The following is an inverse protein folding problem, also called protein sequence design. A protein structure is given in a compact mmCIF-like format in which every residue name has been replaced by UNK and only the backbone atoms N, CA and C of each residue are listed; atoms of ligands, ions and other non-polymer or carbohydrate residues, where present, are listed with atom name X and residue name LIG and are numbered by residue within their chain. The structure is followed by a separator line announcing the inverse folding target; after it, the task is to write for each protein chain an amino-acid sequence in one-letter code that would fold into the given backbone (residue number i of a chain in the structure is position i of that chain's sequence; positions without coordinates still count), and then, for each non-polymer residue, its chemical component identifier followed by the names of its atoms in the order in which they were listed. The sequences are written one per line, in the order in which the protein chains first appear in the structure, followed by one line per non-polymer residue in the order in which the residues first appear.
data_IF_871297612080
#
_entry.id   IF_871297612080
#
_cell.length_a   1.000
_cell.length_b   1.000
_cell.length_c   1.000
_cell.angle_alpha   90.00
_cell.angle_beta   90.00
_cell.angle_gamma   90.00
#
_symmetry.space_group_name_H-M   'P 1'
#
loop_
_entity.id
_entity.type
_entity.pdbx_description
1 polymer ?
#
# COMPACT_ATOMS: atom_id res chain seq x y z
N UNK A 1 0.45 -4.98 6.98
CA UNK A 1 -0.10 -4.27 7.47
C UNK A 1 0.53 -3.63 7.55
N UNK A 2 0.03 -1.75 8.33
CA UNK A 2 1.04 -0.57 8.51
C UNK A 2 0.66 0.02 9.67
N UNK A 3 0.96 0.78 10.49
CA UNK A 3 0.54 1.63 11.83
C UNK A 3 1.61 2.85 11.57
N UNK A 4 0.89 4.29 11.54
CA UNK A 4 1.74 5.29 11.24
C UNK A 4 1.44 6.01 12.71
N UNK A 5 2.74 6.46 13.15
CA UNK A 5 2.74 6.70 14.26
C UNK A 5 2.95 8.64 14.42
N UNK A 6 2.20 9.22 15.07
CA UNK A 6 2.19 10.75 15.02
C UNK A 6 2.67 11.83 16.14
N UNK A 7 3.44 12.80 16.01
CA UNK A 7 3.88 13.30 17.26
C UNK A 7 3.18 13.56 18.38
N UNK A 8 2.02 13.53 18.51
CA UNK A 8 1.27 13.60 19.82
C UNK A 8 0.80 11.84 20.73
N UNK A 9 1.51 10.72 20.15
CA UNK A 9 1.48 9.87 20.35
C UNK A 9 0.54 9.14 19.64
N UNK A 10 -0.76 9.66 19.08
CA UNK A 10 -1.39 8.94 18.66
C UNK A 10 -1.02 7.73 17.57
N UNK A 11 -2.12 7.02 16.88
CA UNK A 11 -1.58 6.22 15.72
C UNK A 11 -2.59 5.62 14.77
N UNK A 12 -2.47 5.63 13.94
CA UNK A 12 -2.92 5.00 12.51
C UNK A 12 -2.85 3.96 12.14
N UNK A 13 -3.77 2.66 12.22
CA UNK A 13 -3.65 1.35 12.04
C UNK A 13 -4.17 0.59 10.87
N UNK A 14 -3.71 0.74 10.03
CA UNK A 14 -4.15 -0.33 8.54
C UNK A 14 -4.35 -1.38 8.29
N UNK A 15 -5.19 -2.37 8.34
CA UNK A 15 -5.13 -3.83 7.74
C UNK A 15 -4.55 -3.96 7.04
N UNK A 16 -3.61 -5.48 6.86
CA UNK A 16 -3.44 -6.19 5.72
C UNK A 16 -3.89 -6.24 4.63
N UNK A 17 -4.07 -6.50 3.01
CA UNK A 17 -4.28 -7.09 2.18
C UNK A 17 -3.84 -8.75 2.42
N UNK A 18 -4.73 -9.83 2.36
CA UNK A 18 -4.22 -11.02 2.49
C UNK A 18 -4.45 -11.32 0.79
N UNK A 19 -2.98 -11.87 0.48
CA UNK A 19 -2.84 -11.86 -0.95
C UNK A 19 -1.77 -13.78 -0.98
N UNK A 20 -1.49 -14.15 -2.07
CA UNK A 20 -0.68 -15.55 -2.32
C UNK A 20 0.53 -14.77 -2.41
N UNK A 21 1.30 -14.90 -2.04
CA UNK A 21 2.76 -14.46 -1.46
C UNK A 21 4.14 -15.31 -2.88
N UNK A 22 4.51 -14.43 -3.64
CA UNK A 22 5.11 -15.33 -4.68
C UNK A 22 6.64 -14.88 -4.76
N UNK A 23 7.29 -13.24 -4.40
CA UNK A 23 8.35 -12.72 -3.52
C UNK A 23 8.14 -11.56 -3.32
N UNK A 24 9.04 -11.35 -1.88
CA UNK A 24 8.95 -10.29 -1.22
C UNK A 24 9.84 -8.90 -1.67
N UNK A 25 10.60 -9.15 -2.67
CA UNK A 25 11.44 -8.11 -3.16
C UNK A 25 10.36 -6.71 -3.74
N UNK A 26 10.92 -5.85 -2.73
CA UNK A 26 10.15 -4.59 -3.65
C UNK A 26 8.59 -4.43 -2.92
N UNK A 27 8.55 -4.89 -2.25
CA UNK A 27 7.45 -4.94 -1.10
C UNK A 27 7.65 -3.48 -0.47
N UNK A 28 8.64 -3.36 0.08
CA UNK A 28 8.40 -1.83 1.32
C UNK A 28 8.53 -0.87 0.61
N UNK A 29 9.46 -0.73 -0.87
CA UNK A 29 9.65 0.48 -2.31
C UNK A 29 7.94 0.59 -2.36
N UNK A 30 7.50 -0.27 -3.14
CA UNK A 30 6.18 -0.47 -3.26
C UNK A 30 5.34 0.37 -2.35
N UNK A 31 5.31 -0.15 -0.78
CA UNK A 31 4.37 0.33 0.15
C UNK A 31 4.95 2.10 0.27
N UNK A 32 5.91 2.48 0.52
CA UNK A 32 6.59 3.49 1.09
C UNK A 32 5.84 4.60 -0.54
N UNK A 33 6.24 4.15 -1.90
CA UNK A 33 6.10 4.65 -3.25
C UNK A 33 4.09 5.10 -2.94
N UNK A 34 3.32 4.48 -2.82
CA UNK A 34 1.95 4.19 -2.83
C UNK A 34 1.42 5.42 -1.49
N UNK A 35 2.30 5.31 0.07
CA UNK A 35 1.76 6.48 0.82
C UNK A 35 2.31 7.42 0.28
N UNK A 36 3.57 7.63 0.18
CA UNK A 36 3.80 8.99 -0.23
C UNK A 36 2.87 9.65 -1.23
N UNK A 37 2.99 8.83 -2.22
CA UNK A 37 1.33 9.32 -3.35
C UNK A 37 0.50 9.82 -3.07
N UNK A 38 -0.12 9.13 -2.22
CA UNK A 38 -1.02 9.08 -1.17
C UNK A 38 -1.11 10.77 -0.92
N UNK A 39 -0.04 11.05 0.25
CA UNK A 39 0.36 12.04 1.05
C UNK A 39 0.53 13.01 0.05
N UNK A 40 1.44 13.13 -0.85
CA UNK A 40 1.39 14.47 -1.88
C UNK A 40 -0.03 14.69 -2.73
N UNK A 41 -1.17 13.79 -2.55
CA UNK A 41 -2.23 13.93 -3.18
C UNK A 41 -3.22 14.31 -1.79
N UNK A 42 -2.88 14.73 -0.75
CA UNK A 42 -3.67 15.43 0.31
C UNK A 42 -4.49 14.62 0.85
N UNK A 43 -4.46 13.33 0.91
CA UNK A 43 -4.67 12.06 1.54
C UNK A 43 -4.65 12.38 2.89
N UNK A 44 -5.99 11.75 3.92
CA UNK A 44 -6.02 10.94 5.46
C UNK A 44 -4.95 10.10 5.31
N UNK A 45 -4.36 9.98 6.39
CA UNK A 45 -3.13 8.71 6.78
C UNK A 45 -4.08 7.52 6.47
N UNK A 46 -4.93 7.17 7.17
CA UNK A 46 -5.55 5.92 6.82
C UNK A 46 -5.74 5.37 5.48
N UNK A 47 -6.07 6.66 4.65
CA UNK A 47 -6.24 6.04 3.16
C UNK A 47 -4.81 6.43 2.39
N UNK A 48 -3.96 6.85 2.83
CA UNK A 48 -2.46 6.55 2.52
C UNK A 48 -1.86 5.40 2.89
N UNK A 49 -2.09 5.06 4.39
CA UNK A 49 -1.92 3.49 5.01
C UNK A 49 -1.98 2.46 3.82
N UNK A 50 -3.81 2.78 4.02
CA UNK A 50 -4.39 1.34 3.06
C UNK A 50 -4.10 1.35 1.59
N UNK A 51 -3.77 2.36 0.83
CA UNK A 51 -3.34 2.52 -0.57
C UNK A 51 -1.39 1.81 -0.30
N UNK A 52 -0.93 2.30 0.25
CA UNK A 52 0.86 1.67 0.76
C UNK A 52 0.85 0.51 0.77
N UNK A 53 -0.35 -0.18 1.71
CA UNK A 53 -0.61 -1.44 1.91
C UNK A 53 -0.75 -2.67 0.35
N UNK A 54 -1.76 -1.63 -0.16
CA UNK A 54 -2.19 -1.84 -1.61
C UNK A 54 -1.32 -2.59 -2.65
N UNK A 55 -0.22 -1.38 -2.66
CA UNK A 55 0.82 -1.25 -3.70
C UNK A 55 1.73 -2.28 -3.17
N UNK A 56 2.23 -2.70 -2.07
CA UNK A 56 3.10 -3.87 -1.00
C UNK A 56 2.50 -5.16 -1.29
N UNK A 57 0.59 -4.91 -1.45
CA UNK A 57 0.38 -6.48 -1.31
C UNK A 57 0.67 -6.97 -2.99
N UNK A 58 0.04 -5.69 -3.73
CA UNK A 58 0.72 -6.66 -4.78
C UNK A 58 1.70 -6.37 -5.56
N UNK A 59 2.82 -6.10 -5.46
CA UNK A 59 4.18 -6.23 -5.13
C UNK A 59 4.92 -7.63 -5.29
N UNK A 60 3.92 -7.96 -4.22
CA UNK A 60 4.14 -9.67 -3.50
C UNK A 60 3.95 -10.43 -4.36
N UNK A 61 3.03 -10.52 -5.17
CA UNK A 61 2.50 -11.33 -6.06
C UNK A 61 3.23 -11.48 -7.34
N UNK A 62 3.84 -10.98 -7.79
CA UNK A 62 4.79 -10.68 -9.13
C UNK A 62 6.20 -10.82 -9.10
N UNK A 63 6.77 -11.76 -9.61
CA UNK A 63 8.17 -11.84 -10.25
C UNK A 63 9.18 -11.22 -10.02
N UNK A 64 9.16 -9.83 -10.68
CA UNK A 64 10.12 -8.76 -10.66
C UNK A 64 10.08 -7.97 -9.36
N UNK A 65 10.67 -6.63 -9.15
CA UNK A 65 10.60 -5.65 -8.27
C UNK A 65 10.28 -4.58 -9.13
N UNK A 66 11.29 -3.75 -9.54
CA UNK A 66 10.68 -2.30 -10.17
C UNK A 66 10.11 -2.20 -11.82
N UNK A 67 10.03 -3.51 -11.90
CA UNK A 67 9.34 -2.81 -13.15
C UNK A 67 8.09 -3.97 -13.37
N UNK A 68 7.62 -4.22 -12.04
CA UNK A 68 6.28 -4.87 -12.33
C UNK A 68 5.88 -3.99 -10.90
N UNK A 69 5.84 -2.79 -10.52
CA UNK A 69 5.65 -1.75 -9.51
C UNK A 69 3.75 -1.51 -10.36
N UNK A 70 2.83 -1.87 -9.57
CA UNK A 70 1.70 -1.41 -9.51
C UNK A 70 1.15 -0.16 -10.38
N UNK A 71 0.49 0.28 -11.32
CA UNK A 71 -0.28 1.50 -11.78
C UNK A 71 -1.01 1.91 -11.00
N UNK A 72 -1.70 3.07 -10.79
CA UNK A 72 -2.56 3.87 -10.24
C UNK A 72 -3.59 2.79 -10.26
N UNK A 73 -4.18 2.30 -11.76
CA UNK A 73 -5.29 2.09 -11.95
C UNK A 73 -6.14 0.54 -11.00
N UNK A 74 -4.69 -0.27 -11.45
CA UNK A 74 -4.02 -1.38 -10.74
C UNK A 74 -4.20 -1.49 -9.08
N UNK A 75 -3.89 -0.06 -8.68
CA UNK A 75 -4.24 -0.20 -6.96
C UNK A 75 -5.78 -0.25 -6.51
N UNK A 76 -6.19 0.80 -7.37
CA UNK A 76 -7.28 1.22 -7.10
C UNK A 76 -8.44 0.00 -7.42
N UNK A 77 -8.38 -0.79 -8.69
CA UNK A 77 -9.00 -1.68 -8.82
C UNK A 77 -8.84 -3.07 -7.89
N UNK A 78 -7.73 -2.79 -7.36
CA UNK A 78 -7.11 -3.76 -6.02
C UNK A 78 -8.06 -3.11 -4.74
N UNK A 79 -7.70 -2.28 -4.21
CA UNK A 79 -8.32 -2.16 -3.00
C UNK A 79 -10.12 -2.02 -3.42
N UNK A 80 -10.91 -1.59 -4.82
CA UNK A 80 -12.16 -1.52 -4.75
C UNK A 80 -12.37 -3.46 -4.44
N UNK A 81 -12.06 -4.56 -5.38
CA UNK A 81 -12.02 -5.74 -4.37
C UNK A 81 -12.28 -6.35 -3.48
N UNK A 82 -10.92 -5.51 -2.76
CA UNK A 82 -10.81 -5.87 -1.20
C UNK A 82 -11.57 -4.86 0.05
N UNK A 83 -12.83 -4.48 -0.58
CA UNK A 83 -13.49 -3.31 0.83
C UNK A 83 -13.94 -2.09 0.30
N UNK A 84 -12.86 -1.57 -0.91
CA UNK A 84 -13.08 -0.02 -0.88
C UNK A 84 -11.70 0.65 -0.20
N UNK A 85 -12.07 1.94 -0.26
CA UNK A 85 -10.66 3.01 0.42
C UNK A 85 -10.95 3.07 1.88
#
# INVERSE_FOLDING_TARGET
GSEIFMPDGSSHVAKPFTVDVLNVLGAGDAWASGFIFGYLSGWDWAKCARFGNATGAIIVTRHACANDMPTYEQVTAFIESQGGI
#
